data_IF_880591776264
#
_entry.id   IF_880591776264
#
_cell.length_a   1.000
_cell.length_b   1.000
_cell.length_c   1.000
_cell.angle_alpha   90.00
_cell.angle_beta   90.00
_cell.angle_gamma   90.00
#
_symmetry.space_group_name_H-M   'P 1'
#
loop_
_entity.id
_entity.type
_entity.pdbx_description
1 polymer ?
#
# COMPACT_ATOMS: atom_id res chain seq x y z
N UNK A 1 -31.44 -22.21 -19.56
CA UNK A 1 -31.27 -21.74 -17.97
C UNK A 1 -30.87 -23.65 -17.02
N UNK A 2 -29.93 -24.26 -17.15
CA UNK A 2 -29.17 -25.49 -17.10
C UNK A 2 -27.60 -25.40 -17.09
N UNK A 3 -26.99 -24.29 -16.89
CA UNK A 3 -25.42 -24.88 -16.28
C UNK A 3 -25.31 -23.41 -15.63
N UNK A 4 -24.89 -24.47 -14.13
CA UNK A 4 -23.93 -23.75 -13.06
C UNK A 4 -24.24 -24.07 -11.53
N UNK A 5 -24.37 -24.95 -11.31
CA UNK A 5 -24.31 -25.70 -10.09
C UNK A 5 -23.56 -26.93 -9.83
N UNK A 6 -22.64 -27.26 -10.33
CA UNK A 6 -22.68 -28.60 -10.03
C UNK A 6 -20.48 -28.35 -9.83
N UNK A 7 -20.64 -27.98 -8.75
CA UNK A 7 -18.62 -28.14 -8.18
C UNK A 7 -18.34 -27.99 -7.15
N UNK A 8 -19.43 -28.54 -6.18
CA UNK A 8 -19.44 -28.56 -4.54
C UNK A 8 -19.59 -29.43 -4.17
N UNK A 9 -20.31 -30.87 -4.73
CA UNK A 9 -21.17 -31.96 -3.93
C UNK A 9 -20.02 -33.23 -4.24
N UNK A 10 -18.97 -32.90 -4.34
CA UNK A 10 -18.21 -34.61 -4.48
C UNK A 10 -18.04 -35.06 -2.98
N UNK A 11 -18.68 -34.64 -1.91
CA UNK A 11 -18.32 -35.94 -0.51
C UNK A 11 -19.60 -35.40 0.11
N UNK A 12 -20.90 -35.30 -0.26
CA UNK A 12 -22.13 -35.47 0.66
C UNK A 12 -23.10 -36.35 -0.21
N UNK A 13 -23.28 -37.44 0.55
CA UNK A 13 -24.04 -38.67 0.48
C UNK A 13 -25.65 -38.11 0.80
N UNK A 14 -26.29 -37.65 -0.28
CA UNK A 14 -27.55 -37.37 -0.94
C UNK A 14 -28.55 -38.03 -1.10
N UNK A 15 -29.40 -38.57 0.06
CA UNK A 15 -30.54 -39.26 -0.19
C UNK A 15 -31.69 -38.57 -0.68
N UNK A 16 -31.48 -39.03 -1.99
CA UNK A 16 -33.31 -38.39 -2.67
C UNK A 16 -34.21 -39.32 -2.63
N UNK A 17 -35.11 -39.15 -1.69
CA UNK A 17 -36.63 -39.94 -1.62
C UNK A 17 -37.32 -38.79 -2.15
N UNK A 18 -37.68 -39.56 -3.72
CA UNK A 18 -38.91 -38.96 -4.81
C UNK A 18 -39.69 -39.93 -4.43
N UNK A 19 -40.62 -38.76 -3.74
CA UNK A 19 -42.34 -38.85 -3.71
C UNK A 19 -42.85 -37.73 -3.50
N UNK A 20 -43.17 -36.63 -3.86
CA UNK A 20 -44.97 -36.12 -3.94
C UNK A 20 -44.49 -34.54 -4.59
N UNK A 21 -45.73 -33.97 -5.76
CA UNK A 21 -45.80 -32.95 -6.49
C UNK A 21 -45.78 -31.79 -5.68
N UNK A 22 -45.03 -31.67 -4.73
CA UNK A 22 -44.64 -29.73 -4.30
C UNK A 22 -43.33 -29.55 -3.81
N UNK A 23 -42.68 -28.43 -5.11
CA UNK A 23 -41.89 -28.03 -4.16
C UNK A 23 -42.07 -27.54 -3.05
N UNK A 24 -41.35 -28.69 -2.17
CA UNK A 24 -41.03 -28.29 -0.37
C UNK A 24 -39.38 -28.13 -0.76
N UNK A 25 -39.20 -26.47 -0.61
CA UNK A 25 -37.64 -26.08 0.22
C UNK A 25 -37.14 -26.62 0.91
N UNK A 26 -36.47 -27.85 0.27
CA UNK A 26 -35.20 -28.64 1.54
C UNK A 26 -34.36 -28.38 1.91
N UNK A 27 -34.88 -27.57 3.22
CA UNK A 27 -34.14 -26.93 4.47
C UNK A 27 -32.72 -28.00 4.72
N UNK A 28 -31.87 -28.02 4.21
CA UNK A 28 -30.54 -28.36 4.80
C UNK A 28 -30.54 -27.96 6.29
N UNK A 29 -30.89 -29.53 6.95
CA UNK A 29 -30.36 -28.75 8.67
C UNK A 29 -29.01 -29.40 8.80
N UNK A 30 -27.58 -28.34 8.20
CA UNK A 30 -26.24 -29.20 8.42
C UNK A 30 -26.32 -28.53 9.40
N UNK A 31 -26.10 -29.42 10.74
CA UNK A 31 -25.49 -29.09 11.83
C UNK A 31 -24.55 -28.02 12.33
N UNK A 32 -24.81 -26.84 13.16
CA UNK A 32 -23.72 -25.93 13.28
C UNK A 32 -21.85 -26.33 13.33
N UNK A 33 -22.04 -27.91 13.96
CA UNK A 33 -20.94 -28.14 14.09
C UNK A 33 -20.38 -28.03 13.15
N UNK A 34 -20.28 -27.88 11.55
CA UNK A 34 -19.96 -28.24 10.87
C UNK A 34 -19.22 -26.86 10.12
N UNK A 35 -20.07 -25.68 10.70
CA UNK A 35 -19.31 -24.53 9.98
C UNK A 35 -17.89 -23.94 10.91
N UNK A 36 -18.23 -24.45 12.30
CA UNK A 36 -17.04 -24.19 13.34
C UNK A 36 -15.96 -25.26 14.08
N UNK A 37 -14.96 -25.17 13.57
CA UNK A 37 -13.97 -25.59 14.39
C UNK A 37 -12.90 -25.28 14.72
N UNK A 38 -12.07 -26.28 15.37
CA UNK A 38 -11.08 -25.96 16.07
C UNK A 38 -10.11 -25.15 14.92
N UNK A 39 -9.13 -23.90 15.64
CA UNK A 39 -8.20 -23.44 14.41
C UNK A 39 -7.05 -24.17 14.27
N UNK A 40 -6.82 -24.81 12.98
CA UNK A 40 -5.77 -25.39 12.34
C UNK A 40 -4.97 -24.17 11.55
N UNK A 41 -3.55 -24.85 11.49
CA UNK A 41 -2.71 -24.04 10.63
C UNK A 41 -1.48 -25.02 10.12
N UNK A 42 -1.55 -24.96 9.03
CA UNK A 42 -0.47 -25.17 8.36
C UNK A 42 0.44 -24.60 8.02
N UNK A 43 2.26 -24.32 8.38
CA UNK A 43 2.80 -23.40 8.24
C UNK A 43 3.87 -23.49 6.71
N UNK A 44 4.34 -22.43 6.30
CA UNK A 44 5.29 -22.61 5.32
C UNK A 44 6.37 -24.04 5.09
N UNK A 45 6.86 -23.60 6.37
CA UNK A 45 8.05 -24.76 7.32
C UNK A 45 7.34 -26.15 7.40
N UNK A 46 6.01 -26.94 6.84
CA UNK A 46 5.20 -28.08 6.86
C UNK A 46 5.01 -28.00 8.67
N UNK A 47 5.40 -27.18 9.87
CA UNK A 47 4.74 -27.32 10.76
C UNK A 47 3.33 -26.95 10.90
N UNK A 48 2.49 -28.01 10.95
CA UNK A 48 0.99 -27.66 11.52
C UNK A 48 0.86 -27.72 13.16
N UNK A 49 -0.04 -26.54 13.29
CA UNK A 49 -0.11 -26.19 14.69
C UNK A 49 -2.19 -26.91 14.90
N UNK A 50 -2.05 -27.32 15.82
CA UNK A 50 -3.70 -26.88 16.32
C UNK A 50 -3.74 -26.07 17.59
N UNK A 51 -4.72 -24.95 17.34
CA UNK A 51 -4.69 -24.09 18.48
C UNK A 51 -6.20 -24.59 19.27
N UNK A 52 -5.70 -24.92 20.45
CA UNK A 52 -7.56 -25.13 20.95
C UNK A 52 -7.58 -24.04 21.75
N UNK A 53 -7.26 -23.56 21.63
CA UNK A 53 -7.90 -22.13 22.47
C UNK A 53 -8.43 -21.16 21.66
N UNK A 54 -8.76 -21.72 20.36
CA UNK A 54 -9.32 -20.87 19.22
C UNK A 54 -10.09 -22.10 18.11
N UNK A 55 -11.38 -21.10 17.35
CA UNK A 55 -12.13 -21.70 16.80
C UNK A 55 -12.20 -20.72 15.87
N UNK A 56 -12.46 -21.54 14.28
CA UNK A 56 -12.13 -20.32 13.39
C UNK A 56 -13.94 -21.22 12.68
N UNK A 57 -14.46 -19.88 11.91
CA UNK A 57 -15.64 -20.72 11.16
C UNK A 57 -15.90 -20.57 9.66
N UNK A 58 -16.83 -20.96 8.83
CA UNK A 58 -16.57 -20.86 7.02
C UNK A 58 -16.57 -19.66 6.98
N UNK A 59 -16.94 -18.55 7.30
CA UNK A 59 -16.40 -17.19 7.05
C UNK A 59 -14.88 -16.93 7.47
N UNK A 60 -14.26 -17.63 8.15
CA UNK A 60 -13.19 -17.02 8.57
C UNK A 60 -12.71 -16.11 9.56
N UNK A 61 -14.11 -16.20 10.58
CA UNK A 61 -13.97 -15.40 11.57
C UNK A 61 -13.40 -16.42 13.06
N UNK A 62 -12.59 -15.64 13.28
CA UNK A 62 -11.61 -16.86 14.12
C UNK A 62 -12.26 -16.12 15.82
N UNK A 63 -12.18 -16.84 16.66
CA UNK A 63 -12.99 -16.22 17.85
C UNK A 63 -12.09 -17.56 19.43
N UNK A 64 -11.29 -16.63 19.97
CA UNK A 64 -11.32 -17.05 21.56
C UNK A 64 -12.30 -18.03 21.88
N UNK A 65 -11.91 -19.47 22.46
CA UNK A 65 -12.73 -20.25 23.30
C UNK A 65 -13.40 -19.61 24.63
N UNK A 66 -12.50 -19.00 24.89
CA UNK A 66 -12.51 -18.57 26.80
C UNK A 66 -13.25 -17.26 26.87
N UNK A 67 -12.99 -16.73 26.13
CA UNK A 67 -13.38 -14.80 26.18
C UNK A 67 -14.24 -14.50 25.14
N UNK A 68 -15.07 -15.39 23.99
CA UNK A 68 -15.51 -15.28 22.68
C UNK A 68 -15.26 -14.11 22.04
N UNK A 69 -14.23 -13.79 22.12
CA UNK A 69 -13.68 -12.03 21.06
C UNK A 69 -13.03 -12.43 20.03
N UNK A 70 -13.02 -11.84 19.16
CA UNK A 70 -12.30 -11.93 17.69
C UNK A 70 -10.78 -11.27 17.89
N UNK A 71 -9.63 -12.09 17.44
CA UNK A 71 -8.53 -10.96 17.54
C UNK A 71 -8.40 -10.18 16.38
N UNK A 72 -8.25 -9.07 16.58
CA UNK A 72 -7.76 -7.57 16.05
C UNK A 72 -6.55 -8.40 14.65
N UNK A 73 -7.66 -7.47 13.49
CA UNK A 73 -7.51 -7.96 12.25
C UNK A 73 -5.97 -7.09 11.75
N UNK A 74 -5.36 -6.91 10.91
CA UNK A 74 -4.46 -5.96 10.48
C UNK A 74 -4.95 -5.63 9.33
N UNK A 75 -4.60 -4.14 9.35
CA UNK A 75 -4.77 -3.46 8.25
C UNK A 75 -4.30 -3.70 6.87
N UNK A 76 -3.59 -4.79 6.61
CA UNK A 76 -2.63 -4.81 5.37
C UNK A 76 -4.08 -5.39 4.00
N UNK A 77 -3.56 -5.63 2.70
CA UNK A 77 -4.29 -6.25 2.16
C UNK A 77 -4.85 -7.81 1.70
N UNK A 78 -4.17 -8.74 2.89
CA UNK A 78 -5.13 -9.80 3.30
C UNK A 78 -5.33 -9.53 4.84
N UNK A 79 -6.40 -10.15 5.21
CA UNK A 79 -6.30 -10.91 6.77
C UNK A 79 -5.44 -11.36 7.47
N UNK A 80 -4.45 -10.45 8.43
CA UNK A 80 -3.80 -11.48 9.33
C UNK A 80 -4.09 -11.11 10.73
N UNK A 81 -3.86 -12.01 11.56
CA UNK A 81 -4.07 -12.22 13.33
C UNK A 81 -3.10 -12.99 14.22
N UNK A 82 -3.14 -12.07 15.45
CA UNK A 82 -1.99 -12.91 15.97
C UNK A 82 -2.71 -14.09 17.16
N UNK A 83 -2.66 -14.97 16.97
CA UNK A 83 -3.28 -16.21 17.91
C UNK A 83 -2.17 -16.56 19.15
N UNK A 84 -2.18 -17.21 19.75
CA UNK A 84 -1.30 -17.94 20.72
C UNK A 84 -1.57 -19.80 20.80
N UNK A 85 -0.51 -20.14 20.63
CA UNK A 85 -0.29 -21.69 20.91
C UNK A 85 -0.64 -22.33 21.78
N UNK A 86 -0.62 -23.44 22.12
CA UNK A 86 -0.77 -24.16 22.86
C UNK A 86 0.46 -24.26 23.93
N UNK A 87 1.53 -23.64 23.46
CA UNK A 87 2.81 -23.29 24.68
C UNK A 87 2.65 -22.06 24.98
N UNK A 88 1.69 -21.44 24.27
CA UNK A 88 1.81 -19.39 25.13
C UNK A 88 2.51 -19.07 23.93
N UNK A 89 3.26 -19.23 22.85
CA UNK A 89 3.93 -18.54 22.03
C UNK A 89 2.91 -17.82 21.15
N UNK A 90 3.17 -16.35 21.04
CA UNK A 90 2.33 -15.35 19.43
C UNK A 90 2.56 -16.04 18.38
N UNK A 91 1.47 -16.78 17.38
CA UNK A 91 2.13 -16.69 16.26
C UNK A 91 1.36 -15.79 15.13
N UNK A 92 1.52 -15.16 14.39
CA UNK A 92 0.83 -14.23 13.42
C UNK A 92 0.29 -14.91 12.22
N UNK A 93 -0.92 -14.87 12.00
CA UNK A 93 -1.80 -16.11 11.14
C UNK A 93 -2.18 -15.58 9.72
N UNK A 94 -2.55 -15.73 8.58
CA UNK A 94 -3.43 -15.30 7.45
C UNK A 94 -4.71 -16.24 7.46
N UNK A 95 -5.26 -15.15 7.90
CA UNK A 95 -6.61 -15.80 7.73
C UNK A 95 -7.44 -16.93 6.76
N UNK A 96 -7.20 -16.56 5.28
CA UNK A 96 -7.68 -17.54 4.26
C UNK A 96 -6.92 -18.53 4.62
N UNK A 97 -5.40 -18.65 4.39
CA UNK A 97 -4.67 -20.05 5.11
C UNK A 97 -5.35 -20.58 5.92
N UNK A 98 -5.46 -19.92 7.06
CA UNK A 98 -6.35 -20.64 8.44
C UNK A 98 -7.45 -21.14 8.43
N UNK A 99 -8.49 -20.54 7.42
CA UNK A 99 -9.96 -21.45 6.58
C UNK A 99 -9.56 -22.70 5.88
N UNK A 100 -7.87 -22.50 5.03
CA UNK A 100 -7.79 -23.61 4.04
C UNK A 100 -7.30 -24.89 5.20
N UNK A 101 -6.31 -24.96 5.83
CA UNK A 101 -6.16 -25.60 6.47
C UNK A 101 -6.84 -25.96 7.29
N UNK A 102 -7.38 -24.77 8.04
CA UNK A 102 -8.73 -26.08 8.85
C UNK A 102 -9.71 -27.24 8.42
N UNK A 103 -10.75 -26.45 7.12
CA UNK A 103 -11.38 -26.87 6.53
C UNK A 103 -11.12 -27.72 4.62
N UNK A 104 -10.03 -27.65 4.38
CA UNK A 104 -9.50 -27.92 3.34
C UNK A 104 -8.58 -28.98 3.48
N UNK A 105 -8.26 -29.03 5.12
CA UNK A 105 -6.65 -30.27 5.39
C UNK A 105 -5.52 -29.29 4.69
N UNK A 106 -4.65 -30.75 4.88
CA UNK A 106 -3.37 -30.40 4.53
C UNK A 106 -3.28 -29.98 3.04
N UNK A 107 -1.99 -28.71 2.52
CA UNK A 107 -1.85 -28.64 1.60
C UNK A 107 -1.28 -30.02 0.92
N UNK A 108 -1.41 -30.14 -0.63
CA UNK A 108 -0.81 -31.15 -1.71
C UNK A 108 0.79 -31.27 -1.74
N UNK A 109 1.38 -29.93 -1.49
CA UNK A 109 2.79 -29.72 -1.30
C UNK A 109 3.34 -28.56 -0.66
N UNK A 110 4.11 -28.12 0.30
CA UNK A 110 4.70 -27.17 0.86
C UNK A 110 4.52 -25.85 0.24
N UNK A 111 4.74 -26.16 -1.33
CA UNK A 111 4.91 -24.72 -2.02
C UNK A 111 3.43 -24.47 -2.68
N UNK A 112 2.03 -24.96 -2.01
CA UNK A 112 0.68 -24.74 -2.01
C UNK A 112 0.59 -23.51 -1.88
N UNK A 113 -0.02 -22.64 -1.59
CA UNK A 113 -0.89 -21.54 -1.20
C UNK A 113 -2.06 -21.01 -0.92
N UNK A 114 -2.47 -20.74 -0.05
CA UNK A 114 -4.28 -20.21 0.26
C UNK A 114 -4.52 -19.21 -0.85
N UNK A 115 -5.34 -19.58 -1.79
CA UNK A 115 -5.65 -18.78 -2.59
C UNK A 115 -6.93 -17.88 -2.90
N UNK A 116 -6.98 -16.68 -2.93
CA UNK A 116 -8.71 -16.25 -3.15
C UNK A 116 -8.97 -16.67 -4.80
N UNK A 117 -10.55 -16.94 -4.73
CA UNK A 117 -10.81 -17.31 -5.97
C UNK A 117 -11.43 -16.32 -6.27
N UNK A 118 -11.86 -15.56 -6.01
CA UNK A 118 -11.84 -14.30 -6.35
C UNK A 118 -10.72 -13.11 -5.94
N UNK A 119 -9.58 -12.91 -7.21
CA UNK A 119 -8.32 -12.20 -6.68
C UNK A 119 -8.97 -10.75 -6.52
N UNK A 120 -9.76 -10.04 -6.53
CA UNK A 120 -10.46 -8.96 -6.40
C UNK A 120 -11.03 -8.92 -4.66
N UNK A 121 -11.44 -10.05 -4.07
CA UNK A 121 -11.85 -10.08 -2.99
C UNK A 121 -10.66 -10.38 -2.41
N UNK A 122 -9.91 -9.81 -1.73
CA UNK A 122 -8.66 -10.33 -0.71
C UNK A 122 -8.79 -10.41 0.21
N UNK A 123 -9.81 -9.97 0.79
CA UNK A 123 -10.34 -10.12 2.39
C UNK A 123 -11.23 -10.94 2.68
N UNK A 124 -12.44 -11.05 1.75
CA UNK A 124 -13.25 -12.42 1.98
C UNK A 124 -12.71 -13.32 2.13
N UNK A 125 -12.34 -13.84 3.07
CA UNK A 125 -12.05 -15.16 3.65
C UNK A 125 -12.75 -16.49 4.06
N UNK A 126 -14.03 -16.21 3.67
CA UNK A 126 -14.92 -17.27 3.32
C UNK A 126 -14.49 -18.49 2.39
N UNK A 127 -14.81 -19.58 3.00
CA UNK A 127 -14.41 -21.33 2.41
C UNK A 127 -14.39 -21.26 1.17
N UNK A 128 -15.65 -20.56 0.75
CA UNK A 128 -16.59 -20.62 -0.64
C UNK A 128 -15.54 -19.68 -1.67
N UNK A 129 -14.54 -19.21 -0.88
CA UNK A 129 -13.30 -17.98 -1.43
C UNK A 129 -12.31 -18.57 -1.84
N UNK A 130 -12.23 -19.88 -1.04
CA UNK A 130 -10.44 -20.08 -0.54
C UNK A 130 -10.19 -21.54 -1.44
N UNK A 131 -8.94 -21.67 -1.71
CA UNK A 131 -8.85 -22.89 -2.27
C UNK A 131 -7.01 -22.93 -1.82
N UNK A 132 -6.24 -24.13 -1.76
CA UNK A 132 -5.16 -24.54 -2.08
C UNK A 132 -5.21 -24.61 -3.60
N UNK A 133 -3.41 -23.71 -3.53
CA UNK A 133 -3.27 -23.64 -5.45
C UNK A 133 -1.88 -23.66 -5.20
N UNK A 134 -1.15 -24.30 -6.14
CA UNK A 134 0.43 -23.78 -6.60
C UNK A 134 0.50 -22.81 -7.28
N UNK A 135 1.96 -22.51 -7.42
CA UNK A 135 2.52 -20.81 -7.25
C UNK A 135 2.11 -20.43 -9.21
N UNK A 136 2.28 -21.89 -10.06
CA UNK A 136 2.00 -21.79 -11.51
C UNK A 136 0.09 -20.90 -11.62
N UNK A 137 -0.63 -22.44 -10.86
CA UNK A 137 -1.88 -21.61 -10.46
C UNK A 137 -2.58 -20.06 -10.21
N UNK A 138 -1.53 -19.96 -8.84
CA UNK A 138 -2.22 -18.65 -8.58
C UNK A 138 -1.17 -17.34 -9.35
N UNK A 139 -0.99 -17.74 -10.28
CA UNK A 139 -0.12 -16.53 -11.39
C UNK A 139 -1.27 -16.35 -12.61
N UNK A 140 -1.76 -18.07 -12.51
CA UNK A 140 -3.02 -17.65 -13.55
C UNK A 140 -3.83 -16.75 -13.17
N UNK A 141 -4.75 -17.02 -11.96
CA UNK A 141 -5.30 -16.39 -10.78
C UNK A 141 -5.13 -15.15 -11.04
N UNK A 142 -4.00 -14.41 -11.22
CA UNK A 142 -3.62 -12.35 -10.67
C UNK A 142 -3.78 -12.05 -12.27
N UNK A 143 -5.11 -10.91 -11.45
CA UNK A 143 -5.64 -10.08 -12.29
C UNK A 143 -3.81 -9.14 -13.05
N UNK A 144 -3.95 -9.59 -14.11
CA UNK A 144 -2.83 -7.98 -14.70
C UNK A 144 -3.43 -7.33 -15.34
N UNK A 145 -2.45 -6.29 -15.41
CA UNK A 145 -3.23 -5.01 -16.21
C UNK A 145 -2.81 -5.46 -17.63
N UNK A 146 -3.79 -4.89 -18.18
CA UNK A 146 -3.43 -5.59 -19.95
C UNK A 146 -2.57 -4.75 -20.48
N UNK A 147 -2.47 -3.53 -20.02
CA UNK A 147 -1.47 -2.40 -20.22
C UNK A 147 -0.49 -1.68 -18.93
N UNK A 148 0.73 -2.23 -19.20
CA UNK A 148 2.08 -1.42 -18.50
C UNK A 148 2.22 -0.11 -18.57
N UNK A 149 1.40 0.35 -17.77
CA UNK A 149 1.75 2.17 -17.30
C UNK A 149 2.83 3.20 -17.95
N UNK A 150 4.01 1.62 -17.58
CA UNK A 150 5.51 2.29 -18.24
C UNK A 150 5.78 1.92 -19.54
N UNK A 151 4.82 1.23 -20.09
CA UNK A 151 5.27 1.40 -21.70
C UNK A 151 5.29 2.13 -22.61
N UNK A 152 6.08 2.02 -23.84
CA UNK A 152 6.38 2.80 -24.55
C UNK A 152 5.53 3.26 -25.09
N UNK A 153 4.77 4.40 -25.62
CA UNK A 153 3.70 4.51 -26.15
C UNK A 153 3.92 4.93 -27.48
N UNK A 154 3.53 4.38 -28.60
CA UNK A 154 3.41 4.31 -30.32
C UNK A 154 2.59 5.16 -31.00
N UNK A 155 2.53 6.04 -31.09
CA UNK A 155 1.74 7.07 -32.23
C UNK A 155 1.75 6.37 -33.49
N UNK A 156 0.18 6.76 -33.91
CA UNK A 156 -0.50 6.52 -35.53
C UNK A 156 -1.65 7.29 -36.00
N UNK A 157 -1.33 8.52 -37.27
CA UNK A 157 -2.93 8.45 -37.42
C UNK A 157 -3.62 9.67 -36.02
N UNK A 158 -2.57 10.11 -35.18
CA UNK A 158 -2.72 10.47 -33.95
C UNK A 158 -3.35 10.09 -32.89
N UNK A 159 -3.45 8.68 -33.26
CA UNK A 159 -3.79 7.74 -32.20
C UNK A 159 -2.57 7.36 -31.20
N UNK A 160 -2.94 7.21 -29.80
CA UNK A 160 -1.93 6.88 -28.95
C UNK A 160 -2.15 5.42 -28.18
N UNK A 161 -1.17 4.81 -28.50
CA UNK A 161 -1.38 3.09 -28.24
C UNK A 161 -0.43 2.54 -28.14
N UNK A 162 -0.04 1.96 -26.73
CA UNK A 162 1.34 0.36 -26.67
C UNK A 162 1.73 -0.03 -27.69
N UNK A 163 2.93 -0.70 -27.69
CA UNK A 163 2.69 -1.62 -29.15
C UNK A 163 2.36 -2.73 -28.78
N UNK A 164 1.74 -3.36 -27.99
CA UNK A 164 0.37 -4.85 -27.49
C UNK A 164 -0.46 -4.37 -27.87
N UNK A 165 -1.49 -3.38 -27.34
CA UNK A 165 -2.93 -2.58 -28.12
C UNK A 165 -2.81 -2.42 -29.55
N UNK A 166 -1.56 -1.71 -29.86
CA UNK A 166 -1.42 -1.64 -31.76
C UNK A 166 -1.77 -3.25 -32.52
N UNK A 167 -0.67 -3.83 -31.71
CA UNK A 167 -0.97 -5.39 -32.68
C UNK A 167 -2.45 -5.90 -32.35
N UNK A 168 -3.04 -5.73 -30.97
CA UNK A 168 -4.44 -6.05 -31.23
C UNK A 168 -5.26 -5.28 -31.61
N UNK A 169 -5.15 -3.96 -32.02
CA UNK A 169 -6.09 -3.09 -33.10
C UNK A 169 -5.83 -3.24 -34.54
N UNK A 170 -4.81 -3.96 -34.66
CA UNK A 170 -3.95 -4.08 -36.42
C UNK A 170 -4.42 -5.42 -36.82
N UNK A 171 -4.23 -6.33 -35.77
CA UNK A 171 -5.12 -7.56 -36.20
C UNK A 171 -6.36 -7.62 -36.46
N UNK A 172 -7.20 -7.10 -35.67
CA UNK A 172 -8.93 -7.19 -35.70
C UNK A 172 -8.85 -6.67 -37.32
N UNK A 173 -8.57 -5.36 -37.33
CA UNK A 173 -8.65 -4.30 -38.65
C UNK A 173 -7.99 -5.36 -39.97
N UNK A 174 -7.18 -5.75 -39.80
CA UNK A 174 -6.83 -6.64 -41.04
C UNK A 174 -7.63 -7.78 -42.13
N UNK A 175 -7.17 -8.13 -42.86
CA UNK A 175 -8.19 -9.26 -43.81
C UNK A 175 -7.65 -10.26 -43.52
N UNK A 176 -8.31 -11.33 -43.54
CA UNK A 176 -7.92 -12.92 -43.03
C UNK A 176 -6.96 -13.02 -43.86
N UNK A 177 -6.37 -12.92 -44.76
CA UNK A 177 -5.76 -13.58 -45.55
C UNK A 177 -4.28 -12.62 -45.57
N UNK A 178 -3.86 -11.28 -44.99
CA UNK A 178 -2.93 -10.87 -44.14
C UNK A 178 -2.31 -10.89 -43.37
N UNK A 179 -0.57 -11.16 -43.58
CA UNK A 179 -0.28 -11.53 -42.31
C UNK A 179 -0.47 -10.52 -40.89
N UNK A 180 0.22 -11.43 -39.75
CA UNK A 180 -0.30 -11.33 -38.41
C UNK A 180 0.72 -10.19 -38.31
N UNK A 181 0.53 -8.54 -37.90
CA UNK A 181 1.62 -7.88 -37.18
C UNK A 181 2.05 -8.26 -35.90
N UNK A 182 3.15 -8.20 -35.42
CA UNK A 182 4.04 -8.87 -34.27
C UNK A 182 4.63 -7.80 -33.55
N UNK A 183 5.02 -7.71 -32.30
CA UNK A 183 5.47 -6.76 -31.96
C UNK A 183 6.86 -6.22 -32.12
N UNK A 184 7.68 -7.09 -33.05
CA UNK A 184 8.99 -6.66 -33.77
C UNK A 184 8.36 -5.82 -35.06
N UNK A 185 7.31 -5.74 -35.32
CA UNK A 185 7.34 -5.05 -36.24
C UNK A 185 6.67 -3.76 -36.52
N UNK A 186 6.09 -3.67 -35.08
CA UNK A 186 5.48 -2.20 -34.66
C UNK A 186 6.76 -1.60 -33.82
N UNK A 187 7.42 -2.53 -33.43
CA UNK A 187 8.71 -1.08 -32.67
C UNK A 187 9.37 -1.11 -34.22
N UNK A 188 9.81 -1.93 -35.33
CA UNK A 188 10.49 -1.47 -36.33
C UNK A 188 10.06 -0.14 -36.69
N UNK A 189 8.49 -0.41 -37.39
CA UNK A 189 7.74 0.90 -37.63
C UNK A 189 8.12 1.82 -36.85
N UNK A 190 7.32 1.78 -35.93
CA UNK A 190 7.55 3.17 -34.87
C UNK A 190 9.16 3.80 -35.13
N UNK A 191 9.73 2.67 -35.00
CA UNK A 191 12.04 2.72 -34.88
C UNK A 191 11.98 4.10 -36.12
N UNK A 192 11.74 3.14 -37.32
CA UNK A 192 11.98 3.69 -38.19
C UNK A 192 11.02 5.14 -39.16
N UNK A 193 10.24 5.26 -38.09
CA UNK A 193 8.66 6.11 -38.80
C UNK A 193 8.25 5.41 -39.22
N UNK A 194 7.63 4.40 -39.75
CA UNK A 194 7.06 4.48 -41.35
C UNK A 194 5.83 3.35 -41.35
N UNK A 195 4.95 3.46 -42.07
CA UNK A 195 3.49 3.27 -41.85
C UNK A 195 2.49 4.34 -40.99
N UNK A 196 3.30 5.85 -40.74
CA UNK A 196 2.32 6.59 -40.00
C UNK A 196 2.74 5.79 -38.48
N UNK A 197 3.22 5.21 -38.44
CA UNK A 197 4.00 4.65 -36.71
C UNK A 197 4.81 5.65 -36.70
N UNK A 198 4.95 6.18 -35.04
CA UNK A 198 6.42 7.24 -34.31
C UNK A 198 6.25 6.55 -33.02
N UNK A 199 7.37 6.39 -31.90
CA UNK A 199 7.11 6.98 -30.88
C UNK A 199 6.72 8.07 -30.66
N UNK A 200 5.95 8.38 -29.17
CA UNK A 200 5.29 9.52 -28.69
C UNK A 200 6.38 10.30 -28.20
N UNK A 201 6.27 11.67 -28.94
CA UNK A 201 7.86 12.38 -28.59
C UNK A 201 7.44 13.42 -27.27
N UNK A 202 8.27 13.79 -26.29
CA UNK A 202 7.63 14.35 -24.99
C UNK A 202 8.41 16.04 -24.96
N UNK A 203 7.83 16.58 -25.60
CA UNK A 203 8.17 17.99 -25.26
C UNK A 203 8.78 18.48 -23.57
N UNK A 204 10.08 18.99 -23.64
CA UNK A 204 10.16 19.76 -22.34
C UNK A 204 8.87 20.50 -21.88
N UNK A 205 8.41 20.48 -20.37
CA UNK A 205 8.01 21.52 -19.89
C UNK A 205 8.80 23.13 -19.96
N UNK A 206 8.05 23.69 -19.58
CA UNK A 206 8.68 25.56 -19.90
C UNK A 206 9.47 25.31 -18.18
N UNK A 207 10.86 25.72 -18.53
CA UNK A 207 11.87 25.99 -17.41
C UNK A 207 12.38 23.99 -16.97
N UNK A 208 11.87 23.20 -17.80
CA UNK A 208 12.51 21.93 -17.06
C UNK A 208 13.50 21.69 -17.66
N UNK A 209 14.65 21.02 -15.94
CA UNK A 209 15.99 20.67 -16.43
C UNK A 209 15.78 19.25 -15.68
N UNK A 210 16.38 18.35 -17.02
CA UNK A 210 16.88 16.94 -16.80
C UNK A 210 17.91 16.82 -16.35
N UNK A 211 18.47 15.88 -15.15
CA UNK A 211 19.42 15.55 -14.46
C UNK A 211 20.04 14.19 -15.02
N UNK A 212 20.89 13.19 -15.26
CA UNK A 212 21.35 12.00 -15.23
C UNK A 212 21.44 11.41 -13.75
N UNK A 213 20.22 10.55 -13.91
CA UNK A 213 20.67 9.66 -12.55
C UNK A 213 21.96 8.63 -12.46
N UNK A 214 22.56 9.01 -11.80
CA UNK A 214 24.20 8.15 -11.34
C UNK A 214 23.99 7.11 -11.45
N UNK A 215 24.41 6.07 -12.34
CA UNK A 215 24.83 4.32 -11.81
C UNK A 215 23.07 3.94 -12.49
N UNK A 216 22.57 4.43 -13.45
CA UNK A 216 21.37 4.00 -14.20
C UNK A 216 21.57 3.44 -15.20
N UNK A 217 23.03 3.79 -15.85
CA UNK A 217 23.14 3.11 -16.91
C UNK A 217 23.14 1.47 -17.17
N UNK A 218 22.61 0.52 -18.05
CA UNK A 218 22.50 -0.65 -18.34
C UNK A 218 23.85 -0.88 -18.98
N UNK A 219 24.15 -2.53 -19.05
CA UNK A 219 24.78 -2.70 -20.06
C UNK A 219 24.62 -2.23 -21.70
N UNK A 220 23.66 -2.42 -21.97
CA UNK A 220 22.74 -2.06 -22.90
C UNK A 220 23.18 -0.23 -24.16
N UNK A 221 23.77 0.32 -22.45
CA UNK A 221 23.61 1.68 -23.06
C UNK A 221 22.20 2.44 -22.43
N UNK A 222 21.20 2.09 -22.51
CA UNK A 222 19.90 2.40 -21.91
C UNK A 222 20.58 3.36 -20.49
N UNK A 223 19.99 4.19 -20.31
CA UNK A 223 19.89 5.12 -18.79
C UNK A 223 18.46 6.28 -18.26
N UNK A 224 18.68 6.59 -17.37
CA UNK A 224 17.41 6.98 -16.96
C UNK A 224 18.03 8.56 -16.61
N UNK A 225 16.97 9.65 -16.80
CA UNK A 225 17.08 11.27 -15.99
C UNK A 225 15.80 11.36 -15.21
N UNK A 226 16.20 12.36 -14.34
CA UNK A 226 15.18 12.88 -13.37
C UNK A 226 14.97 14.45 -13.87
N UNK A 227 14.05 15.27 -13.95
CA UNK A 227 13.64 15.98 -13.81
C UNK A 227 13.30 17.16 -12.81
N UNK A 228 13.14 18.53 -12.88
CA UNK A 228 12.91 19.17 -11.53
C UNK A 228 11.40 19.65 -11.45
N UNK A 229 10.66 18.71 -12.39
CA UNK A 229 9.37 19.17 -12.80
C UNK A 229 8.29 18.01 -12.63
N UNK A 230 8.55 17.10 -11.56
CA UNK A 230 8.41 15.56 -11.05
C UNK A 230 8.33 14.14 -12.18
N UNK A 231 8.94 14.41 -12.87
CA UNK A 231 8.92 13.56 -14.06
C UNK A 231 10.62 12.82 -14.28
N UNK A 232 10.34 11.53 -14.80
CA UNK A 232 11.45 10.83 -14.59
C UNK A 232 11.24 10.61 -16.23
N UNK A 233 12.13 9.73 -17.13
CA UNK A 233 12.31 9.52 -18.21
C UNK A 233 13.35 8.05 -18.42
N UNK A 234 12.97 7.46 -19.16
CA UNK A 234 14.01 6.32 -19.44
C UNK A 234 14.52 6.80 -20.96
N UNK A 235 15.52 6.43 -21.66
CA UNK A 235 16.09 6.67 -22.28
C UNK A 235 17.04 5.31 -22.73
N UNK A 236 16.64 5.03 -24.35
CA UNK A 236 17.40 3.48 -24.67
C UNK A 236 18.10 4.38 -25.63
N UNK A 237 19.71 3.03 -25.96
CA UNK A 237 20.49 3.15 -26.42
C UNK A 237 20.58 4.15 -27.91
N UNK A 238 19.57 4.16 -28.41
CA UNK A 238 19.18 4.40 -29.72
C UNK A 238 18.36 5.76 -29.65
N UNK A 239 18.36 6.36 -28.81
CA UNK A 239 17.80 7.46 -28.08
C UNK A 239 16.19 7.41 -28.00
N UNK A 240 15.39 6.67 -28.35
CA UNK A 240 14.08 6.42 -27.90
C UNK A 240 13.36 7.06 -26.61
N UNK A 241 12.87 7.91 -25.96
CA UNK A 241 12.72 8.44 -24.92
C UNK A 241 11.17 7.74 -24.12
N UNK A 242 10.97 7.51 -23.16
CA UNK A 242 9.73 7.53 -22.18
C UNK A 242 9.93 8.01 -20.76
N UNK A 243 8.33 9.25 -21.01
CA UNK A 243 8.45 9.78 -19.73
C UNK A 243 7.65 9.49 -19.12
N UNK A 244 7.39 9.55 -17.74
CA UNK A 244 6.87 8.59 -17.25
C UNK A 244 6.82 9.68 -15.85
N UNK A 245 5.24 9.94 -15.38
CA UNK A 245 5.02 11.14 -13.90
C UNK A 245 3.51 10.77 -13.14
N UNK A 246 3.04 11.17 -12.46
CA UNK A 246 1.78 11.01 -11.68
C UNK A 246 1.43 9.78 -11.74
N UNK A 247 0.49 9.41 -11.89
CA UNK A 247 -0.10 7.90 -12.02
C UNK A 247 0.58 6.53 -12.65
N UNK A 248 1.89 7.24 -13.63
CA UNK A 248 2.83 5.77 -14.73
C UNK A 248 3.35 5.93 -13.23
N UNK A 249 3.90 6.46 -12.39
CA UNK A 249 5.00 5.97 -11.37
C UNK A 249 4.39 5.00 -10.00
N UNK A 250 4.96 3.99 -9.95
CA UNK A 250 4.65 2.98 -8.92
C UNK A 250 4.99 3.92 -7.43
N UNK A 251 4.09 3.44 -6.67
CA UNK A 251 3.89 4.01 -5.13
C UNK A 251 4.41 3.14 -4.29
N UNK A 252 5.18 3.48 -3.03
CA UNK A 252 5.34 2.86 -1.90
C UNK A 252 5.40 3.95 -0.70
N UNK A 253 4.20 3.50 0.40
CA UNK A 253 3.92 4.54 1.16
C UNK A 253 3.81 5.55 0.53
N UNK A 254 3.06 5.58 -0.73
CA UNK A 254 2.65 7.04 -1.08
C UNK A 254 3.79 7.81 -1.89
N UNK A 255 4.97 7.30 -2.15
CA UNK A 255 5.84 7.82 -2.44
C UNK A 255 6.43 7.71 -3.88
N UNK A 256 6.15 8.45 -4.79
CA UNK A 256 6.57 7.96 -5.88
C UNK A 256 7.81 7.40 -6.55
N UNK A 257 7.66 5.98 -6.86
CA UNK A 257 8.78 5.27 -7.06
C UNK A 257 9.69 4.74 -8.58
N UNK A 258 10.60 4.39 -8.92
CA UNK A 258 11.13 4.14 -9.97
C UNK A 258 12.17 2.51 -10.02
N UNK A 259 12.14 1.65 -10.69
CA UNK A 259 12.76 0.53 -10.45
C UNK A 259 14.23 0.34 -11.66
N UNK A 260 14.97 0.47 -11.61
CA UNK A 260 16.45 1.38 -11.96
C UNK A 260 17.35 -0.29 -11.77
N UNK A 261 17.58 -0.86 -12.69
CA UNK A 261 18.39 -1.97 -12.56
C UNK A 261 17.94 -3.28 -11.11
N UNK A 262 16.86 -3.31 -11.31
CA UNK A 262 15.97 -4.09 -10.16
C UNK A 262 16.23 -3.51 -9.01
N UNK A 263 16.95 -2.52 -8.78
CA UNK A 263 16.82 -1.82 -7.34
C UNK A 263 15.35 -1.34 -7.35
N UNK A 264 14.63 -0.74 -5.95
CA UNK A 264 14.11 0.16 -6.60
C UNK A 264 14.02 1.88 -5.82
N UNK A 265 13.93 2.56 -6.31
CA UNK A 265 13.99 3.97 -5.84
C UNK A 265 13.01 4.69 -5.59
N UNK A 266 12.99 5.83 -4.58
CA UNK A 266 12.25 6.65 -4.06
C UNK A 266 12.76 7.69 -5.38
N UNK A 267 11.55 8.26 -5.88
CA UNK A 267 12.10 9.71 -7.04
C UNK A 267 12.36 11.18 -6.14
N UNK A 268 11.81 11.45 -4.98
CA UNK A 268 12.52 12.27 -4.17
C UNK A 268 13.96 12.14 -4.11
N UNK A 269 14.71 11.02 -3.15
CA UNK A 269 15.69 10.64 -3.56
C UNK A 269 16.50 10.93 -4.51
N UNK A 270 16.21 10.49 -5.82
CA UNK A 270 16.95 10.50 -6.99
C UNK A 270 16.67 12.09 -7.14
N UNK A 271 15.87 12.77 -7.07
CA UNK A 271 15.86 14.00 -7.22
C UNK A 271 16.70 15.33 -6.56
N UNK A 272 16.90 15.06 -5.34
CA UNK A 272 17.75 15.55 -4.35
C UNK A 272 19.48 14.88 -4.78
N UNK A 273 20.00 13.43 -5.21
CA UNK A 273 21.09 13.04 -5.45
C UNK A 273 21.19 13.84 -6.59
N UNK A 274 20.59 14.29 -7.59
CA UNK A 274 20.99 14.61 -8.99
C UNK A 274 20.79 16.11 -8.93
N UNK A 275 20.16 17.02 -8.09
CA UNK A 275 20.03 18.13 -7.95
C UNK A 275 20.73 19.02 -7.28
N UNK A 276 21.36 18.33 -5.80
CA UNK A 276 21.57 18.53 -4.53
C UNK A 276 22.98 17.75 -4.02
N UNK A 277 23.82 17.80 -5.18
CA UNK A 277 25.09 16.47 -5.36
C UNK A 277 25.70 17.16 -4.05
N UNK A 278 26.14 18.27 -3.87
CA UNK A 278 27.27 18.67 -2.67
C UNK A 278 26.40 18.49 -1.25
N UNK A 279 25.29 18.93 -1.24
CA UNK A 279 24.46 18.18 0.04
C UNK A 279 23.98 16.86 0.11
N UNK A 280 23.76 16.21 -0.94
CA UNK A 280 24.38 14.78 -1.04
C UNK A 280 25.37 14.09 -0.53
N UNK A 281 26.41 14.72 -0.74
CA UNK A 281 27.85 13.87 -0.61
C UNK A 281 28.47 14.36 0.68
N UNK A 282 27.74 15.33 1.57
CA UNK A 282 27.98 16.34 2.70
C UNK A 282 27.22 15.50 3.65
N UNK A 283 26.12 14.46 3.25
CA UNK A 283 24.81 14.47 4.27
C UNK A 283 25.29 12.99 5.02
N UNK A 284 25.06 13.39 6.35
CA UNK A 284 24.99 12.54 7.38
C UNK A 284 23.89 10.93 7.35
N UNK A 285 24.77 10.27 8.30
CA UNK A 285 24.27 9.41 8.30
C UNK A 285 23.13 8.98 8.91
N UNK A 286 22.58 10.31 9.91
CA UNK A 286 21.18 10.11 10.37
C UNK A 286 20.04 11.08 9.34
N UNK A 287 20.42 11.91 8.84
CA UNK A 287 19.94 12.93 7.96
C UNK A 287 19.29 11.83 6.95
N UNK A 288 17.94 12.08 6.50
CA UNK A 288 17.40 11.76 4.89
C UNK A 288 16.48 12.75 4.25
N UNK A 289 16.55 12.82 3.36
CA UNK A 289 15.71 13.72 2.71
C UNK A 289 14.20 13.60 2.90
N UNK A 290 14.03 14.91 3.17
CA UNK A 290 12.88 15.09 3.59
C UNK A 290 11.66 16.28 2.64
N UNK A 291 10.47 16.35 2.42
CA UNK A 291 9.81 17.23 1.79
C UNK A 291 9.50 18.56 3.36
N UNK A 292 9.50 20.09 2.10
CA UNK A 292 8.94 20.88 3.34
C UNK A 292 8.04 20.81 3.49
N UNK A 293 7.01 20.27 3.00
CA UNK A 293 5.17 20.49 2.81
C UNK A 293 4.55 19.06 2.93
N UNK A 294 5.62 18.13 3.38
CA UNK A 294 5.40 16.57 3.47
C UNK A 294 3.96 16.36 2.22
N UNK A 295 4.22 16.95 1.05
CA UNK A 295 3.61 16.12 0.24
C UNK A 295 4.90 15.42 -0.79
N UNK A 296 4.02 14.04 -0.05
CA UNK A 296 4.91 12.73 -0.72
C UNK A 296 5.40 12.73 -2.28
N UNK A 297 3.84 12.94 -3.21
CA UNK A 297 3.89 13.32 -4.92
C UNK A 297 4.92 14.37 -4.86
N UNK A 298 4.67 15.16 -4.56
CA UNK A 298 6.23 16.41 -4.70
C UNK A 298 7.75 16.34 -4.75
N UNK A 299 7.95 15.79 -6.10
CA UNK A 299 10.02 15.24 -5.52
C UNK A 299 10.50 16.36 -6.61
N UNK A 300 9.95 17.69 -6.97
CA UNK A 300 10.81 19.10 -7.09
C UNK A 300 11.75 19.19 -6.13
N UNK A 301 12.56 19.36 -6.90
CA UNK A 301 14.42 19.68 -6.18
C UNK A 301 14.59 21.12 -4.96
N UNK A 302 13.36 21.73 -5.27
CA UNK A 302 13.40 23.14 -4.60
C UNK A 302 12.26 22.71 -3.21
N UNK A 303 11.33 21.38 -3.00
CA UNK A 303 10.86 21.04 -1.98
C UNK A 303 11.07 19.89 -1.33
N UNK A 304 12.48 19.49 -1.55
CA UNK A 304 13.35 18.68 -0.64
C UNK A 304 14.59 18.94 -0.15
N UNK A 305 14.63 19.10 1.68
CA UNK A 305 15.78 19.42 2.22
C UNK A 305 16.48 17.81 3.02
N UNK A 306 17.82 18.14 3.88
CA UNK A 306 18.25 17.53 4.13
C UNK A 306 17.17 17.44 5.68
N UNK A 307 16.83 16.56 6.90
CA UNK A 307 16.43 16.64 7.71
C UNK A 307 16.87 15.37 8.44
N UNK A 308 16.89 15.28 10.10
CA UNK A 308 16.90 14.34 10.70
C UNK A 308 15.44 13.34 11.38
N UNK A 309 15.14 12.54 10.82
CA UNK A 309 14.15 11.89 11.97
C UNK A 309 13.11 12.70 12.82
N UNK A 310 13.65 13.58 13.99
CA UNK A 310 13.00 14.35 14.59
C UNK A 310 12.48 15.65 14.21
N UNK A 311 13.30 16.33 13.15
CA UNK A 311 13.09 17.50 12.67
C UNK A 311 11.69 16.78 11.13
N UNK A 312 11.59 16.40 10.69
CA UNK A 312 10.28 15.69 9.67
C UNK A 312 9.58 15.03 10.48
N UNK A 313 9.60 14.53 11.99
CA UNK A 313 8.23 14.71 12.67
C UNK A 313 8.04 16.22 13.30
N UNK A 314 8.79 17.16 13.18
CA UNK A 314 8.68 18.66 13.90
C UNK A 314 7.56 19.04 12.41
N UNK A 315 8.14 18.77 11.04
CA UNK A 315 7.58 19.48 10.00
C UNK A 315 6.32 18.84 10.00
N UNK A 316 5.91 17.71 10.13
CA UNK A 316 4.57 16.52 10.11
C UNK A 316 3.66 17.39 11.05
N UNK A 317 4.07 18.20 12.45
CA UNK A 317 2.86 18.70 13.10
C UNK A 317 2.76 20.05 13.13
N UNK A 318 4.16 20.81 12.26
CA UNK A 318 3.95 22.02 11.98
C UNK A 318 2.65 22.49 10.73
N UNK A 319 2.75 20.97 9.67
CA UNK A 319 1.72 21.54 8.94
C UNK A 319 0.72 20.21 8.95
N UNK A 320 0.23 20.26 10.31
CA UNK A 320 -1.13 19.87 10.52
C UNK A 320 -1.52 18.38 10.17
N UNK A 321 -0.69 17.64 9.96
CA UNK A 321 -0.63 16.16 9.87
C UNK A 321 -1.44 15.47 11.20
N UNK A 322 -0.79 15.78 12.07
CA UNK A 322 -1.15 15.05 12.80
C UNK A 322 -2.09 15.77 14.22
N UNK A 323 -2.77 17.22 13.34
CA UNK A 323 -3.91 17.69 14.11
C UNK A 323 -5.14 16.19 13.98
N UNK A 324 -6.00 16.59 15.61
CA UNK A 324 -7.02 15.21 16.05
C UNK A 324 -6.38 14.28 16.10
N UNK A 325 -5.40 14.17 15.80
CA UNK A 325 -4.69 12.13 16.22
C UNK A 325 -3.92 12.84 18.21
N UNK A 326 -3.99 11.05 18.39
CA UNK A 326 -3.60 10.89 19.55
C UNK A 326 -2.62 11.73 20.00
N UNK A 327 -1.28 11.89 18.91
CA UNK A 327 -0.12 12.34 18.94
C UNK A 327 0.01 13.85 18.55
N UNK A 328 -0.99 14.37 18.26
CA UNK A 328 -1.64 16.17 17.68
C UNK A 328 -0.68 16.63 19.46
N UNK A 329 -0.17 17.84 18.97
CA UNK A 329 0.48 18.90 19.87
C UNK A 329 -0.89 19.59 20.15
N UNK A 330 -0.99 19.52 21.61
CA UNK A 330 -1.92 20.35 22.42
C UNK A 330 -1.78 22.00 22.36
N UNK A 331 -2.05 22.63 21.31
CA UNK A 331 -2.20 24.43 21.57
C UNK A 331 -2.71 24.79 22.45
N UNK A 332 -2.07 25.90 22.94
CA UNK A 332 -2.72 26.52 24.39
C UNK A 332 -2.62 28.09 24.43
N UNK A 333 -3.09 28.92 25.54
CA UNK A 333 -2.97 29.89 25.68
C UNK A 333 -2.55 30.44 27.19
N UNK A 334 -2.45 30.94 28.11
CA UNK A 334 -2.11 31.82 28.78
C UNK A 334 -2.80 32.97 29.33
N UNK A 335 -2.68 33.25 30.42
CA UNK A 335 -3.17 34.40 31.30
C UNK A 335 -3.36 34.21 32.34
N UNK A 336 -2.79 35.87 32.72
CA UNK A 336 -2.18 36.34 33.97
C UNK A 336 -3.98 37.20 34.28
N UNK A 337 -4.43 36.83 35.16
CA UNK A 337 -5.53 37.95 35.81
C UNK A 337 -6.55 38.31 35.06
N UNK A 338 -6.47 37.01 33.95
CA UNK A 338 -7.63 37.12 32.96
C UNK A 338 -7.48 38.33 31.63
N UNK A 339 -6.11 38.37 31.79
CA UNK A 339 -5.27 38.94 30.51
C UNK A 339 -4.99 38.44 29.65
N UNK A 340 -4.81 38.04 28.65
CA UNK A 340 -4.05 37.63 27.76
C UNK A 340 -2.08 37.82 27.85
N UNK A 341 -1.91 36.58 28.27
CA UNK A 341 0.16 36.41 28.08
C UNK A 341 0.54 36.30 26.66
N UNK A 342 0.18 35.24 26.55
CA UNK A 342 0.64 34.52 25.48
C UNK A 342 -0.19 33.08 24.65
N UNK A 343 -0.55 33.52 23.47
CA UNK A 343 -1.43 32.41 23.01
C UNK A 343 -0.90 31.39 21.60
N UNK A 344 0.24 31.21 21.35
CA UNK A 344 1.07 31.14 20.48
C UNK A 344 1.98 30.20 20.72
N UNK A 345 1.71 29.35 21.45
CA UNK A 345 2.39 28.14 22.15
C UNK A 345 2.14 26.85 20.69
N UNK A 346 3.37 26.50 20.82
CA UNK A 346 3.50 25.10 19.77
C UNK A 346 3.18 24.13 20.38
N UNK A 347 3.68 23.55 21.91
CA UNK A 347 3.00 22.39 22.62
C UNK A 347 2.83 23.07 23.97
N UNK A 348 2.51 21.81 24.65
CA UNK A 348 2.78 21.96 26.32
C UNK A 348 3.74 22.08 26.88
N UNK A 349 4.90 21.06 25.82
CA UNK A 349 6.73 21.43 26.62
C UNK A 349 6.94 23.03 26.18
N UNK A 350 6.36 23.40 24.92
CA UNK A 350 6.31 25.21 24.30
C UNK A 350 6.35 26.03 25.88
N UNK A 351 5.35 25.60 25.96
CA UNK A 351 4.51 26.68 27.22
C UNK A 351 5.44 25.71 28.61
N UNK A 352 5.63 25.00 28.79
CA UNK A 352 6.98 25.23 29.87
C UNK A 352 7.75 25.73 30.23
N UNK A 353 8.57 25.52 28.83
CA UNK A 353 9.88 25.81 28.52
C UNK A 353 9.58 27.47 28.37
N UNK A 354 8.69 28.43 28.35
CA UNK A 354 8.25 29.63 28.49
C UNK A 354 8.04 29.59 30.02
N UNK A 355 7.84 29.22 30.65
CA UNK A 355 7.61 29.43 32.09
C UNK A 355 8.37 29.45 32.76
N UNK A 356 10.08 28.81 32.44
CA UNK A 356 10.88 29.05 32.53
C UNK A 356 12.10 30.26 33.09
N UNK A 357 11.84 30.92 31.87
CA UNK A 357 12.02 32.26 31.59
C UNK A 357 11.12 33.04 32.40
N UNK A 358 9.92 32.96 32.53
CA UNK A 358 9.06 33.71 33.63
C UNK A 358 9.20 33.37 35.52
N UNK A 359 9.93 32.96 35.58
CA UNK A 359 10.61 32.56 36.95
C UNK A 359 9.94 31.21 37.70
N UNK A 360 9.85 29.92 36.88
CA UNK A 360 9.25 28.92 36.96
C UNK A 360 10.08 27.53 36.65
N UNK A 361 11.74 28.08 37.31
CA UNK A 361 12.22 26.79 36.38
C UNK A 361 12.19 25.49 36.55
N UNK A 362 11.16 24.80 37.84
CA UNK A 362 10.68 23.58 37.67
C UNK A 362 9.49 23.21 36.90
N UNK A 363 9.33 24.29 36.06
CA UNK A 363 7.68 24.22 35.29
C UNK A 363 8.05 22.70 34.37
N UNK A 364 6.73 22.11 34.31
CA UNK A 364 6.84 20.43 33.49
C UNK A 364 5.60 21.02 33.20
N UNK A 365 5.23 20.39 31.69
CA UNK A 365 3.93 20.53 30.51
C UNK A 365 2.74 19.77 31.79
N UNK A 366 3.17 18.61 32.63
CA UNK A 366 1.84 18.11 32.65
C UNK A 366 1.35 18.87 34.12
N UNK A 367 1.71 19.72 34.49
CA UNK A 367 0.58 20.26 35.49
C UNK A 367 -0.47 21.27 34.61
N UNK A 368 0.03 21.85 33.28
CA UNK A 368 -0.46 22.70 32.38
C UNK A 368 -1.09 21.96 31.69
N UNK A 369 -1.20 20.72 31.06
CA UNK A 369 -1.59 19.41 30.57
C UNK A 369 -3.05 19.07 31.89
N UNK A 370 -2.56 19.13 33.74
CA UNK A 370 -3.75 18.99 34.22
C UNK A 370 -4.85 19.94 34.28
N UNK A 371 -4.43 21.51 33.71
CA UNK A 371 -5.12 22.74 34.21
C UNK A 371 -5.88 22.95 32.73
N UNK A 372 -5.72 22.41 31.44
CA UNK A 372 -6.33 22.27 30.44
C UNK A 372 -7.41 20.83 30.40
N UNK A 373 -7.19 20.17 31.59
CA UNK A 373 -8.14 18.89 31.71
C UNK A 373 -9.71 19.16 32.14
N UNK A 374 -10.25 19.10 31.25
CA UNK A 374 -12.13 18.96 32.19
C UNK A 374 -12.16 17.83 33.45
N UNK A 375 -11.29 16.99 33.65
CA UNK A 375 -11.17 16.13 34.49
C UNK A 375 -11.04 16.63 36.28
N UNK A 376 -10.21 18.02 36.36
CA UNK A 376 -10.06 18.94 37.29
C UNK A 376 -10.80 20.18 37.55
N UNK A 377 -11.34 20.38 38.86
CA UNK A 377 -11.55 21.70 39.02
C UNK A 377 -11.18 22.97 38.90
N UNK A 378 -9.79 22.81 38.08
CA UNK A 378 -9.19 24.35 38.14
C UNK A 378 -8.51 24.13 36.90
N UNK A 379 -8.77 25.33 35.96
CA UNK A 379 -7.73 25.35 35.20
C UNK A 379 -6.68 26.41 35.27
N UNK A 380 -6.35 26.24 36.59
CA UNK A 380 -4.68 27.24 36.58
C UNK A 380 -3.65 25.68 37.04
N UNK A 381 -2.51 26.50 36.57
CA UNK A 381 -0.91 26.27 36.81
C UNK A 381 -0.11 27.26 36.66
N UNK A 382 0.71 26.91 37.07
CA UNK A 382 1.73 28.36 37.90
C UNK A 382 1.63 29.51 37.97
N UNK A 383 0.67 29.86 38.59
CA UNK A 383 0.02 30.65 38.64
C UNK A 383 -0.90 32.37 37.10
N UNK A 384 -1.55 30.99 36.76
CA UNK A 384 -1.57 31.27 35.17
C UNK A 384 -3.48 30.80 34.53
N UNK A 385 -4.20 31.55 34.27
CA UNK A 385 -5.30 30.09 33.50
C UNK A 385 -4.83 29.43 32.39
N UNK A 386 -5.08 28.76 31.94
CA UNK A 386 -4.70 27.83 30.68
C UNK A 386 -5.92 27.85 29.72
N UNK A 387 -6.24 27.55 28.42
CA UNK A 387 -7.03 27.14 27.77
C UNK A 387 -6.42 26.61 26.62
N UNK A 388 -7.40 25.80 25.99
CA UNK A 388 -6.91 25.28 24.58
C UNK A 388 -7.19 26.25 23.51
N UNK A 389 -6.72 25.80 22.92
CA UNK A 389 -6.56 26.64 20.94
C UNK A 389 -7.29 25.94 20.25
N UNK A 390 -8.33 26.25 19.21
CA UNK A 390 -8.34 25.33 18.51
C UNK A 390 -7.20 25.11 16.81
#
# INVERSE_FOLDING_TARGET
VKHRYNLFLENVDIHISTKNKYKELVYFDIRMSDYIKTLEYYFEDETHVVFEKYTIDTLGIIKNKKSGQTPSYGKGTYNRCGVYDNDGKRRMIRVGRAVASTFLGEPSTPAHTADHIDSKQKKNDALSNIRWKCKPGQRANQIRQDTLKTAFIVVKDGIEKTVNEWIDHMNNMKNPEEREFTKSMIEHYAQKKQRGFAYKEYPNLDGEVWKPIKGSKTKRGDYWKISNMNRVKYITNIGTENVLWGEQLGRINGYPIVKINQKIWSCHILAFMAFHEELWSAKESEEMVCHEDDNREDFRPHKLRLGTGSDNMKDSHVNGKRDGTKTARKKCASYINGVLEKDDYTSLTDAAEYLKTKGHPKAVQSYISMALSDKYKSNMAYGRTWQKIQ
#
